data_IF_394444223687
#
_entry.id   IF_394444223687
#
_cell.length_a   1.000
_cell.length_b   1.000
_cell.length_c   1.000
_cell.angle_alpha   90.00
_cell.angle_beta   90.00
_cell.angle_gamma   90.00
#
_symmetry.space_group_name_H-M   'P 1'
#
loop_
_entity.id
_entity.type
_entity.pdbx_description
1 polymer ?
#
# COMPACT_ATOMS: atom_id res chain seq x y z
N UNK A 1 39.18 -30.18 -61.29
CA UNK A 1 39.20 -28.18 -62.30
C UNK A 1 37.45 -29.09 -62.84
N UNK A 2 36.81 -27.79 -62.29
CA UNK A 2 35.40 -27.95 -63.63
C UNK A 2 34.02 -28.93 -63.46
N UNK A 3 33.36 -28.72 -63.49
CA UNK A 3 32.34 -27.37 -63.18
C UNK A 3 30.82 -27.81 -63.56
N UNK A 4 29.83 -27.50 -62.70
CA UNK A 4 28.30 -26.86 -62.93
C UNK A 4 27.44 -28.53 -63.66
N UNK A 5 26.16 -28.25 -63.28
CA UNK A 5 24.97 -28.31 -64.00
C UNK A 5 24.07 -29.21 -63.37
N UNK A 6 22.85 -29.44 -62.99
CA UNK A 6 21.97 -28.13 -63.08
C UNK A 6 20.43 -28.93 -62.59
N UNK A 7 19.96 -28.13 -61.88
CA UNK A 7 18.43 -28.48 -61.45
C UNK A 7 17.62 -29.40 -60.25
N UNK A 8 17.09 -29.47 -59.20
CA UNK A 8 16.12 -28.80 -58.91
C UNK A 8 14.71 -29.77 -58.59
N UNK A 9 14.71 -29.50 -57.26
CA UNK A 9 13.04 -30.30 -56.60
C UNK A 9 12.68 -29.36 -55.81
N UNK A 10 12.09 -28.38 -55.62
CA UNK A 10 11.48 -27.67 -54.34
C UNK A 10 10.44 -28.73 -53.82
N UNK A 11 10.17 -28.52 -52.32
CA UNK A 11 9.16 -28.58 -52.06
C UNK A 11 9.07 -28.64 -50.62
N UNK A 12 8.22 -27.11 -50.56
CA UNK A 12 7.38 -26.65 -49.73
C UNK A 12 7.93 -26.33 -48.22
N UNK A 13 7.77 -25.26 -48.36
CA UNK A 13 7.57 -24.38 -47.03
C UNK A 13 6.99 -24.93 -45.66
N UNK A 14 7.43 -24.74 -44.41
CA UNK A 14 6.83 -24.08 -43.68
C UNK A 14 7.57 -23.29 -42.78
N UNK A 15 7.48 -22.11 -42.67
CA UNK A 15 8.40 -21.17 -41.75
C UNK A 15 7.38 -21.26 -40.70
N UNK A 16 7.67 -21.48 -39.72
CA UNK A 16 7.06 -21.52 -38.59
C UNK A 16 7.84 -20.20 -37.88
N UNK A 17 6.69 -18.78 -37.95
CA UNK A 17 6.61 -17.37 -37.50
C UNK A 17 6.27 -18.02 -35.74
N UNK A 18 7.12 -17.98 -34.89
CA UNK A 18 6.96 -17.62 -33.86
C UNK A 18 6.58 -16.02 -33.54
N UNK A 19 5.36 -16.52 -33.28
CA UNK A 19 5.01 -14.99 -32.28
C UNK A 19 5.12 -14.94 -31.13
N UNK A 20 6.15 -14.01 -31.23
CA UNK A 20 6.55 -14.26 -29.27
C UNK A 20 6.15 -13.22 -28.47
N UNK A 21 4.72 -13.44 -28.11
CA UNK A 21 3.88 -12.57 -27.03
C UNK A 21 4.77 -12.54 -25.79
N UNK A 22 4.79 -11.15 -26.23
CA UNK A 22 5.43 -10.35 -25.35
C UNK A 22 4.02 -9.87 -24.19
N UNK A 23 4.30 -11.17 -22.85
CA UNK A 23 3.42 -10.63 -21.79
C UNK A 23 4.18 -9.60 -21.13
N UNK A 24 3.63 -8.28 -21.49
CA UNK A 24 3.42 -7.00 -20.30
C UNK A 24 2.83 -7.54 -19.30
N UNK A 25 3.60 -7.95 -18.47
CA UNK A 25 3.17 -7.59 -17.02
C UNK A 25 2.80 -6.18 -16.62
N UNK A 26 1.08 -5.93 -16.38
CA UNK A 26 1.01 -4.53 -15.82
C UNK A 26 1.07 -5.42 -14.23
N UNK A 27 2.38 -4.76 -13.95
CA UNK A 27 2.26 -4.34 -12.26
C UNK A 27 1.01 -3.73 -11.91
N UNK A 28 -0.03 -4.43 -11.39
CA UNK A 28 -1.29 -3.91 -11.01
C UNK A 28 -0.72 -3.07 -9.77
N UNK A 29 -1.33 -1.52 -9.87
CA UNK A 29 -0.81 -0.79 -8.69
C UNK A 29 -1.72 -0.82 -7.21
N UNK A 30 -0.10 -1.47 -6.40
CA UNK A 30 -1.15 -1.44 -5.04
C UNK A 30 -1.50 -0.22 -4.38
N UNK A 31 -2.59 -0.33 -4.09
CA UNK A 31 -3.19 0.76 -3.69
C UNK A 31 -3.34 1.06 -2.03
N UNK A 32 -2.64 -0.24 -1.73
CA UNK A 32 -2.48 -0.30 -0.17
C UNK A 32 -1.12 -0.57 0.45
N UNK A 33 -0.41 0.12 1.31
CA UNK A 33 0.77 -0.41 1.82
C UNK A 33 1.02 -2.04 1.94
N UNK A 34 2.31 -2.53 2.17
CA UNK A 34 1.90 -3.92 2.48
C UNK A 34 2.41 -3.59 4.27
N UNK A 35 1.01 -3.38 4.58
CA UNK A 35 1.06 -3.62 6.66
C UNK A 35 1.41 -4.75 7.37
N UNK A 36 2.02 -5.74 6.55
CA UNK A 36 2.12 -6.88 7.51
C UNK A 36 3.29 -6.73 8.49
N UNK A 37 4.26 -6.11 8.68
CA UNK A 37 4.35 -6.05 10.13
C UNK A 37 3.87 -5.32 11.07
N UNK A 38 3.14 -4.27 10.45
CA UNK A 38 2.47 -3.11 11.77
C UNK A 38 1.22 -3.81 11.54
N UNK A 39 0.21 -3.91 12.76
CA UNK A 39 -0.85 -4.22 13.38
C UNK A 39 -1.75 -3.13 12.86
N UNK A 40 -2.77 -3.13 12.50
CA UNK A 40 -3.58 -1.98 12.28
C UNK A 40 -5.04 -2.09 13.72
N UNK A 41 -5.02 -1.30 14.62
CA UNK A 41 -5.77 -1.61 16.02
C UNK A 41 -7.24 -1.15 15.59
N UNK A 42 -7.62 -1.69 14.70
CA UNK A 42 -9.25 -1.65 13.95
C UNK A 42 -9.45 -2.75 13.79
N UNK A 43 -8.48 -3.69 12.93
CA UNK A 43 -8.91 -5.15 12.59
C UNK A 43 -8.16 -6.16 13.71
N UNK A 44 -7.04 -5.85 14.30
CA UNK A 44 -6.05 -6.70 15.09
C UNK A 44 -6.41 -7.50 16.27
N UNK A 45 -6.65 -8.85 16.85
CA UNK A 45 -7.32 -9.45 17.44
C UNK A 45 -6.21 -9.18 19.05
N UNK A 46 -7.42 -9.41 20.12
CA UNK A 46 -6.70 -9.58 21.57
C UNK A 46 -5.35 -10.00 21.83
N UNK A 47 -5.22 -10.84 21.05
CA UNK A 47 -3.51 -11.70 21.17
C UNK A 47 -2.78 -10.83 20.50
N UNK A 48 -2.54 -10.16 19.85
CA UNK A 48 -2.04 -9.46 18.68
C UNK A 48 -1.61 -8.00 19.14
N UNK A 49 -2.55 -7.85 20.06
CA UNK A 49 -2.37 -6.59 20.73
C UNK A 49 -1.72 -6.79 22.40
N UNK A 50 -2.04 -7.48 23.05
CA UNK A 50 -1.20 -8.18 23.96
C UNK A 50 0.06 -8.10 23.55
N UNK A 51 0.73 -8.30 22.51
CA UNK A 51 2.25 -9.09 22.18
C UNK A 51 3.15 -7.32 21.59
N UNK A 52 2.09 -6.08 21.57
CA UNK A 52 2.55 -4.90 21.26
C UNK A 52 3.58 -4.41 22.67
N UNK A 53 4.71 -3.45 22.29
CA UNK A 53 5.19 -3.31 23.59
C UNK A 53 4.70 -1.93 24.48
N UNK A 54 4.82 -1.86 25.50
CA UNK A 54 4.06 -0.98 26.75
C UNK A 54 2.50 -0.86 26.60
N UNK A 55 1.61 -2.13 25.69
CA UNK A 55 0.09 -2.35 26.07
C UNK A 55 -0.19 -3.44 26.91
N UNK A 56 -0.40 -2.41 28.19
CA UNK A 56 -1.31 -3.40 29.37
C UNK A 56 -2.44 -3.69 28.81
N UNK A 57 -2.64 -5.04 29.67
CA UNK A 57 -3.99 -5.52 29.41
C UNK A 57 -5.36 -4.39 29.37
N UNK A 58 -4.97 -3.49 30.31
CA UNK A 58 -5.70 -1.80 30.58
C UNK A 58 -6.34 -1.70 29.20
N UNK A 59 -4.88 -1.30 28.61
CA UNK A 59 -4.78 -0.29 27.44
C UNK A 59 -5.22 -1.17 26.11
N UNK A 60 -4.54 -2.67 26.12
CA UNK A 60 -5.33 -3.57 25.40
C UNK A 60 -6.82 -3.37 25.20
N UNK A 61 -7.79 -3.33 26.07
CA UNK A 61 -9.19 -3.34 26.60
C UNK A 61 -9.61 -1.91 25.82
N UNK A 62 -8.76 -0.95 26.41
CA UNK A 62 -9.51 0.18 26.20
C UNK A 62 -8.71 0.41 24.43
N UNK A 63 -8.56 -0.55 23.37
CA UNK A 63 -8.07 -0.15 22.27
C UNK A 63 -8.96 -0.37 22.08
N UNK A 64 -9.74 -1.94 22.25
CA UNK A 64 -10.67 -2.76 21.94
C UNK A 64 -12.26 -2.12 22.06
N UNK A 65 -12.54 -1.53 22.98
CA UNK A 65 -13.86 -0.78 23.39
C UNK A 65 -13.70 0.19 22.61
N UNK A 66 -12.21 1.53 22.32
CA UNK A 66 -12.02 2.74 21.24
C UNK A 66 -12.60 2.18 19.45
N UNK A 67 -12.72 1.13 19.58
CA UNK A 67 -12.76 0.99 17.80
C UNK A 67 -14.03 1.51 17.47
N UNK A 68 -14.07 1.78 16.31
CA UNK A 68 -12.93 2.09 15.39
C UNK A 68 -12.32 3.67 15.61
N UNK A 69 -10.74 3.64 15.19
CA UNK A 69 -10.34 5.23 15.47
C UNK A 69 -10.09 5.38 13.85
N UNK A 70 -10.81 6.45 13.46
CA UNK A 70 -10.98 7.10 12.00
C UNK A 70 -10.03 7.68 11.43
N UNK A 71 -8.61 7.73 12.80
CA UNK A 71 -7.14 8.19 12.24
C UNK A 71 -6.34 7.89 13.53
N UNK A 72 -4.81 8.09 13.12
CA UNK A 72 -3.63 8.41 13.64
C UNK A 72 -3.99 8.75 15.04
N UNK A 73 -4.31 10.10 15.00
CA UNK A 73 -4.75 11.05 16.28
C UNK A 73 -5.64 10.73 17.14
N UNK A 74 -6.67 9.77 16.61
CA UNK A 74 -7.29 9.79 18.40
C UNK A 74 -7.11 8.40 18.57
N UNK A 75 -6.17 7.74 18.11
CA UNK A 75 -5.48 6.52 19.05
C UNK A 75 -4.29 7.13 19.73
N UNK A 76 -3.25 8.10 19.49
CA UNK A 76 -2.10 8.85 20.07
C UNK A 76 -3.12 9.78 21.24
N UNK A 77 -4.30 10.00 20.90
CA UNK A 77 -5.07 10.69 21.79
C UNK A 77 -5.26 9.71 23.56
N UNK A 78 -5.70 8.44 22.74
CA UNK A 78 -5.96 7.28 23.47
C UNK A 78 -4.88 6.89 24.60
N UNK A 79 -3.45 6.73 23.72
CA UNK A 79 -2.20 6.06 24.29
C UNK A 79 -1.74 7.27 25.08
N UNK A 80 -2.06 8.35 25.05
CA UNK A 80 -1.01 9.52 25.22
C UNK A 80 -1.83 9.85 27.01
N UNK A 81 -2.88 9.44 27.48
CA UNK A 81 -3.26 9.27 28.48
C UNK A 81 -2.37 8.19 29.94
N UNK A 82 -1.81 7.48 28.82
CA UNK A 82 -0.87 6.32 30.10
C UNK A 82 0.24 6.08 29.24
N UNK A 83 1.08 6.49 28.09
CA UNK A 83 2.21 5.87 27.33
C UNK A 83 3.39 7.89 27.54
N UNK A 84 4.29 7.55 27.37
CA UNK A 84 4.54 9.32 27.06
C UNK A 84 5.28 8.95 25.80
N UNK A 85 5.60 10.42 25.25
CA UNK A 85 6.17 10.15 23.97
C UNK A 85 6.99 9.32 23.22
N UNK A 86 7.82 8.94 24.16
CA UNK A 86 9.11 7.41 23.41
C UNK A 86 8.22 6.58 23.65
N UNK A 87 7.50 6.15 24.27
CA UNK A 87 7.01 5.01 24.71
C UNK A 87 5.84 4.77 23.29
N UNK A 88 5.44 5.99 23.43
CA UNK A 88 4.22 6.03 21.73
C UNK A 88 4.84 5.53 20.95
N UNK A 89 5.95 6.48 20.19
CA UNK A 89 6.92 6.01 18.98
C UNK A 89 7.77 4.72 19.03
N UNK A 90 7.63 3.94 19.95
CA UNK A 90 7.93 2.38 20.21
C UNK A 90 6.56 1.80 20.10
N UNK A 91 5.28 1.95 20.61
CA UNK A 91 4.07 1.27 19.70
C UNK A 91 4.01 1.28 18.46
N UNK A 92 3.58 2.91 17.99
CA UNK A 92 4.02 3.13 16.49
C UNK A 92 4.82 1.91 15.56
N UNK A 93 5.75 2.07 16.01
CA UNK A 93 6.50 0.50 15.28
C UNK A 93 6.06 -0.48 15.20
N UNK A 94 5.06 -0.85 15.37
CA UNK A 94 4.31 -1.96 16.07
C UNK A 94 2.81 -1.99 15.31
N UNK A 95 2.02 -1.18 15.80
CA UNK A 95 0.72 -0.72 15.83
C UNK A 95 0.88 0.56 15.33
N UNK A 96 -0.33 0.74 14.01
CA UNK A 96 -0.49 1.89 13.44
C UNK A 96 -1.90 2.03 13.02
N UNK A 97 -2.43 3.03 12.51
CA UNK A 97 -3.76 3.48 12.08
C UNK A 97 -3.19 4.09 10.73
N UNK A 98 -3.34 3.72 9.56
CA UNK A 98 -2.97 4.19 8.14
C UNK A 98 -3.16 5.58 7.90
N UNK A 99 -2.68 6.53 7.29
CA UNK A 99 -3.48 7.65 7.44
C UNK A 99 -3.67 7.83 5.81
N UNK A 100 -4.17 8.44 5.26
CA UNK A 100 -4.81 8.86 4.00
C UNK A 100 -3.59 10.13 3.28
N UNK A 101 -2.85 9.60 2.36
CA UNK A 101 -1.90 10.58 2.17
C UNK A 101 -2.15 11.78 1.50
N UNK A 102 -3.56 11.69 1.29
CA UNK A 102 -4.20 13.27 0.30
C UNK A 102 -5.09 14.70 1.39
N UNK A 103 -5.23 13.82 2.88
CA UNK A 103 -5.61 14.63 3.96
C UNK A 103 -5.19 14.16 4.85
N UNK A 104 -3.98 13.65 5.36
CA UNK A 104 -4.12 13.87 6.99
C UNK A 104 -2.80 14.99 7.04
N UNK A 105 -3.26 15.17 8.02
CA UNK A 105 -2.51 16.22 8.93
C UNK A 105 -0.89 15.95 9.33
N UNK A 106 -0.24 17.30 8.90
CA UNK A 106 1.57 17.66 9.82
C UNK A 106 1.41 16.33 10.85
N UNK A 107 0.64 17.21 11.41
CA UNK A 107 0.74 16.21 13.01
C UNK A 107 0.49 14.70 13.40
N UNK A 108 -0.22 14.35 12.37
CA UNK A 108 -0.32 13.02 12.13
C UNK A 108 0.26 12.14 11.08
N UNK A 109 1.16 12.65 10.57
CA UNK A 109 2.45 12.47 9.63
C UNK A 109 3.01 12.50 10.54
N UNK A 110 3.89 13.33 11.68
CA UNK A 110 4.48 12.93 12.43
C UNK A 110 4.37 12.01 13.65
N UNK A 111 3.50 11.45 13.55
CA UNK A 111 3.03 10.07 14.41
C UNK A 111 3.83 8.80 13.93
N UNK A 112 4.34 9.45 12.70
CA UNK A 112 5.10 7.78 11.87
C UNK A 112 6.57 7.92 12.67
N UNK A 113 6.63 6.66 12.97
CA UNK A 113 8.37 6.79 13.94
C UNK A 113 9.35 7.09 13.08
N UNK A 114 10.16 8.22 12.85
CA UNK A 114 11.50 8.64 12.22
C UNK A 114 11.00 9.52 11.08
N UNK A 115 9.58 9.73 11.03
CA UNK A 115 9.38 11.22 9.96
C UNK A 115 9.83 12.37 11.09
N UNK A 116 10.54 12.94 10.29
CA UNK A 116 10.36 14.82 11.09
C UNK A 116 10.13 15.32 10.17
N UNK A 117 9.70 16.86 10.67
CA UNK A 117 9.44 17.76 9.47
C UNK A 117 9.58 18.18 7.89
N UNK A 118 10.63 17.90 7.82
CA UNK A 118 10.97 17.60 6.75
C UNK A 118 10.53 16.91 5.85
N UNK A 119 10.62 15.62 5.93
CA UNK A 119 9.53 14.29 5.65
C UNK A 119 8.27 14.93 5.34
N UNK A 120 7.64 14.78 6.15
CA UNK A 120 6.50 15.42 6.53
C UNK A 120 5.88 16.30 5.51
N UNK A 121 7.03 17.34 5.15
CA UNK A 121 6.47 18.35 4.17
C UNK A 121 6.59 17.68 2.69
N UNK A 122 7.47 16.41 2.81
CA UNK A 122 7.51 16.07 1.69
C UNK A 122 6.02 15.27 1.23
N UNK A 123 5.85 14.33 2.31
CA UNK A 123 4.95 13.97 2.05
C UNK A 123 3.47 15.25 1.66
N UNK A 124 3.00 16.56 1.83
CA UNK A 124 2.45 16.74 1.94
C UNK A 124 2.04 18.05 0.38
N UNK A 125 3.60 18.02 0.12
CA UNK A 125 4.20 18.67 -1.39
C UNK A 125 3.69 17.72 -2.90
N UNK A 126 3.75 16.31 -2.65
CA UNK A 126 3.07 15.77 -3.65
C UNK A 126 1.67 15.61 -3.36
N UNK A 127 0.86 16.11 -3.09
CA UNK A 127 -0.54 15.82 -2.90
C UNK A 127 -0.90 16.61 -4.52
N UNK A 128 -1.98 16.05 -4.71
CA UNK A 128 -2.74 14.71 -4.85
C UNK A 128 -2.07 13.37 -5.43
N UNK A 129 -1.95 12.11 -4.54
CA UNK A 129 -1.03 10.87 -4.42
C UNK A 129 -2.50 10.71 -5.27
N UNK A 130 -2.14 10.13 -6.54
CA UNK A 130 -2.89 8.53 -7.60
C UNK A 130 -2.51 7.27 -6.87
N UNK A 131 -1.64 7.09 -6.23
CA UNK A 131 -1.15 5.38 -6.21
C UNK A 131 -0.09 5.27 -5.45
N UNK A 132 0.03 4.29 -4.63
CA UNK A 132 1.37 4.08 -3.99
C UNK A 132 2.88 4.58 -4.97
N UNK A 133 2.46 3.62 -5.62
CA UNK A 133 3.85 3.97 -7.16
C UNK A 133 4.10 5.11 -7.30
N UNK A 134 2.77 6.51 -7.30
CA UNK A 134 3.75 7.72 -7.01
C UNK A 134 3.96 7.99 -5.88
N UNK A 135 3.34 7.08 -5.08
CA UNK A 135 4.40 7.37 -3.48
C UNK A 135 5.89 7.09 -3.43
N UNK A 136 5.99 5.76 -3.37
CA UNK A 136 7.37 5.28 -3.89
C UNK A 136 8.73 6.39 -4.93
N UNK A 137 8.18 6.90 -6.06
CA UNK A 137 8.87 7.54 -6.93
C UNK A 137 9.02 8.51 -6.08
N UNK A 138 8.04 9.48 -5.92
CA UNK A 138 8.53 10.95 -4.78
C UNK A 138 9.25 10.46 -3.93
N UNK A 139 8.59 9.87 -3.50
CA UNK A 139 9.67 9.69 -1.80
C UNK A 139 10.83 8.87 -1.89
N UNK A 140 11.32 8.02 -2.90
CA UNK A 140 12.38 7.71 -3.01
C UNK A 140 13.34 8.42 -3.47
N UNK A 141 12.68 9.93 -3.92
CA UNK A 141 13.85 10.71 -3.90
C UNK A 141 14.51 11.16 -2.61
N UNK A 142 14.65 11.31 -1.96
CA UNK A 142 14.51 10.97 -0.50
C UNK A 142 15.57 10.10 0.49
N UNK A 143 14.81 9.09 0.55
CA UNK A 143 15.04 7.80 1.25
C UNK A 143 15.38 6.75 -0.06
N UNK A 144 15.85 5.75 0.89
CA UNK A 144 16.22 4.51 0.43
C UNK A 144 15.39 3.45 0.08
N UNK A 145 15.30 2.39 -0.78
CA UNK A 145 14.05 1.51 -0.91
C UNK A 145 13.47 1.06 0.43
N UNK A 146 14.12 0.64 1.15
CA UNK A 146 13.95 -0.01 2.06
C UNK A 146 13.33 1.12 3.28
N UNK A 147 13.46 2.18 3.55
CA UNK A 147 12.86 3.42 4.38
C UNK A 147 12.01 3.41 2.85
N UNK A 148 11.28 3.80 2.30
CA UNK A 148 10.36 4.16 1.44
C UNK A 148 9.14 2.71 1.65
N UNK A 149 9.95 1.18 1.63
CA UNK A 149 8.92 0.07 1.51
C UNK A 149 8.39 0.02 3.38
N UNK A 150 9.29 0.74 4.40
CA UNK A 150 9.01 0.96 5.68
C UNK A 150 7.72 2.05 5.39
N UNK A 151 7.73 3.31 4.99
CA UNK A 151 6.79 4.66 4.75
C UNK A 151 5.00 3.78 4.67
N UNK A 152 5.72 3.24 3.44
CA UNK A 152 4.58 2.62 2.66
C UNK A 152 3.07 1.74 3.77
N UNK A 153 3.87 1.27 5.08
CA UNK A 153 3.02 0.69 5.84
C UNK A 153 2.10 1.34 6.66
N UNK A 154 2.41 2.81 6.81
CA UNK A 154 1.78 3.53 7.47
C UNK A 154 0.52 4.25 6.57
N UNK A 155 0.67 4.52 5.54
CA UNK A 155 -0.14 5.10 4.81
C UNK A 155 -0.41 4.67 3.35
N UNK A 156 -2.05 5.16 3.13
CA UNK A 156 -3.16 4.40 1.97
C UNK A 156 -3.08 5.93 1.20
N UNK A 157 -3.60 5.41 -0.36
CA UNK A 157 -4.16 6.26 -1.35
C UNK A 157 -5.59 6.02 -1.24
N UNK A 158 -6.81 6.96 -1.20
CA UNK A 158 -7.92 6.68 -1.51
C UNK A 158 -8.48 6.33 -2.47
N UNK A 159 -9.49 4.91 -2.89
CA UNK A 159 -10.01 4.79 -4.09
C UNK A 159 -11.27 5.07 -4.20
N UNK A 160 -11.85 6.02 -5.46
CA UNK A 160 -12.90 6.59 -5.90
C UNK A 160 -13.87 5.47 -6.71
N UNK A 161 -14.85 4.87 -5.36
CA UNK A 161 -15.69 3.66 -6.19
C UNK A 161 -15.88 4.40 -7.64
N UNK A 162 -16.73 5.33 -7.83
CA UNK A 162 -17.02 5.43 -9.20
C UNK A 162 -16.14 5.77 -10.16
N UNK A 163 -14.54 6.10 -9.88
CA UNK A 163 -13.89 6.52 -11.27
C UNK A 163 -12.62 5.46 -10.97
N UNK A 164 -12.10 4.93 -10.07
CA UNK A 164 -11.37 3.95 -10.02
C UNK A 164 -11.19 2.58 -10.99
N UNK A 165 -9.93 2.00 -11.67
CA UNK A 165 -9.92 1.07 -12.36
C UNK A 165 -10.31 -0.16 -12.22
N UNK A 166 -10.67 -1.27 -12.69
CA UNK A 166 -10.69 -2.48 -12.56
C UNK A 166 -9.43 -3.16 -11.84
N UNK A 167 -7.39 -2.64 -12.54
CA UNK A 167 -6.62 -3.01 -11.39
C UNK A 167 -6.68 -2.29 -10.43
N UNK A 168 -7.07 -1.38 -10.07
CA UNK A 168 -6.86 -0.71 -8.65
C UNK A 168 -7.29 -1.49 -7.60
N UNK A 169 -8.23 -2.17 -7.98
CA UNK A 169 -9.71 -2.68 -6.93
C UNK A 169 -8.78 -3.95 -6.95
N UNK A 170 -8.46 -5.12 -8.21
CA UNK A 170 -8.03 -5.69 -8.01
C UNK A 170 -6.69 -5.98 -7.38
N UNK A 171 -6.01 -4.55 -7.06
CA UNK A 171 -4.67 -4.94 -6.10
C UNK A 171 -4.99 -4.48 -4.66
N UNK A 172 -6.59 -4.59 -4.41
CA UNK A 172 -6.50 -4.84 -2.72
C UNK A 172 -6.65 -6.19 -2.62
N UNK A 173 -5.79 -6.40 -1.02
CA UNK A 173 -6.03 -8.06 -0.38
C UNK A 173 -7.34 -8.28 -0.64
N UNK A 174 -7.66 -9.41 -0.96
CA UNK A 174 -9.16 -9.90 -0.49
C UNK A 174 -10.29 -10.12 -1.31
N UNK A 175 -9.86 -8.22 -2.26
CA UNK A 175 -10.69 -8.55 -3.29
C UNK A 175 -10.69 -9.63 -4.81
N UNK A 176 -11.69 -10.30 -4.54
CA UNK A 176 -11.39 -11.27 -5.73
C UNK A 176 -12.21 -10.52 -6.86
N UNK A 177 -12.07 -10.85 -8.36
CA UNK A 177 -12.60 -10.96 -9.49
C UNK A 177 -14.20 -10.66 -9.22
N UNK A 178 -14.87 -11.33 -8.38
CA UNK A 178 -16.19 -11.50 -8.34
C UNK A 178 -16.99 -9.71 -7.68
N UNK A 179 -16.16 -9.75 -6.75
CA UNK A 179 -16.27 -8.16 -6.13
C UNK A 179 -15.80 -7.35 -6.56
N UNK A 180 -14.66 -7.13 -7.50
CA UNK A 180 -14.27 -6.20 -8.52
C UNK A 180 -15.51 -5.71 -9.47
N UNK A 181 -16.35 -7.05 -10.17
CA UNK A 181 -17.35 -7.02 -11.18
C UNK A 181 -18.40 -6.42 -10.82
N UNK A 182 -19.23 -6.66 -9.34
CA UNK A 182 -19.91 -5.97 -8.61
C UNK A 182 -19.37 -4.39 -8.04
N UNK A 183 -18.25 -3.75 -7.99
CA UNK A 183 -18.00 -2.43 -7.85
C UNK A 183 -17.97 -1.54 -9.11
N UNK A 184 -17.57 -2.14 -10.43
CA UNK A 184 -18.02 -1.49 -11.81
C UNK A 184 -19.28 -1.70 -12.24
N UNK A 185 -19.55 -2.60 -12.14
CA UNK A 185 -21.37 -2.79 -12.27
C UNK A 185 -22.43 -2.03 -11.42
N UNK A 186 -22.07 -1.13 -10.46
CA UNK A 186 -23.30 -0.63 -9.74
C UNK A 186 -23.32 0.76 -9.57
N UNK A 187 -22.02 0.92 -10.19
CA UNK A 187 -21.91 2.41 -10.37
C UNK A 187 -22.82 3.28 -11.53
N UNK A 188 -23.18 4.45 -10.93
CA UNK A 188 -22.90 5.59 -9.84
C UNK A 188 -23.19 5.34 -8.20
N UNK A 189 -22.31 4.84 -7.77
CA UNK A 189 -22.16 4.94 -6.13
C UNK A 189 -22.78 6.45 -5.49
N UNK A 190 -24.06 6.33 -4.56
CA UNK A 190 -24.94 7.54 -4.31
C UNK A 190 -23.97 8.02 -3.09
#
# INVERSE_FOLDING_TARGET
MAAILGRARMNRSMSALCVATAFLWSAAQAQVGNNESILNPNVADEDQLEGVIHLDPGLVRDIVDGRPFPGAAELDVLLSGSLNESQRAEVYGQLFVPINLNSATEDEILLIPGVGRRMAHEFEEYRPYSSLEQFRREIGKYVDDEEVARLEQYVFVPLDLNSASEADFAGIPGVGRRMVHEFLEYRPYR
#
